data_IF_440391155922
#
_entry.id   IF_440391155922
#
_cell.length_a   1.000
_cell.length_b   1.000
_cell.length_c   1.000
_cell.angle_alpha   90.00
_cell.angle_beta   90.00
_cell.angle_gamma   90.00
#
_symmetry.space_group_name_H-M   'P 1'
#
loop_
_entity.id
_entity.type
_entity.pdbx_description
1 polymer ?
#
# COMPACT_ATOMS: atom_id res chain seq x y z
N UNK A 1 -10.25 7.82 -20.56
CA UNK A 1 -9.04 7.28 -20.13
C UNK A 1 -9.97 6.32 -18.63
N UNK A 2 -10.88 7.21 -18.34
CA UNK A 2 -11.82 7.18 -17.00
C UNK A 2 -12.34 5.82 -16.83
N UNK A 3 -12.55 4.96 -18.00
CA UNK A 3 -13.52 3.90 -18.65
C UNK A 3 -12.70 2.59 -17.89
N UNK A 4 -14.12 1.70 -16.58
CA UNK A 4 -13.28 0.49 -16.13
C UNK A 4 -12.86 -0.42 -16.90
N UNK A 5 -11.76 -1.30 -16.62
CA UNK A 5 -11.31 -2.03 -17.83
C UNK A 5 -10.77 -3.72 -16.90
N UNK A 6 -11.37 -4.42 -17.71
CA UNK A 6 -10.83 -5.31 -17.10
C UNK A 6 -9.20 -5.97 -17.77
N UNK A 7 -8.36 -6.53 -17.17
CA UNK A 7 -7.09 -6.58 -16.82
C UNK A 7 -6.54 -8.13 -16.39
N UNK A 8 -6.32 -9.24 -16.96
CA UNK A 8 -5.62 -9.70 -16.48
C UNK A 8 -3.81 -10.23 -16.75
N UNK A 9 -3.78 -9.88 -15.07
CA UNK A 9 -2.13 -9.78 -14.77
C UNK A 9 -1.66 -11.35 -14.22
N UNK A 10 -0.13 -11.56 -14.20
CA UNK A 10 0.66 -12.82 -13.75
C UNK A 10 1.95 -12.18 -12.88
N UNK A 11 2.46 -12.69 -12.10
CA UNK A 11 3.13 -12.16 -11.12
C UNK A 11 3.40 -10.78 -10.93
N UNK A 12 2.27 -9.67 -10.42
CA UNK A 12 2.29 -8.46 -10.37
C UNK A 12 2.87 -7.97 -9.07
N UNK A 13 3.96 -7.74 -8.92
CA UNK A 13 4.26 -7.14 -7.71
C UNK A 13 4.02 -6.19 -6.88
N UNK A 14 3.05 -6.58 -5.66
CA UNK A 14 2.61 -5.48 -5.11
C UNK A 14 3.01 -5.45 -3.24
N UNK A 15 3.10 -4.14 -2.67
CA UNK A 15 3.40 -4.31 -1.11
C UNK A 15 2.16 -3.74 -0.83
N UNK A 16 2.28 -4.45 0.60
CA UNK A 16 0.88 -4.61 1.57
C UNK A 16 1.12 -3.21 2.75
N UNK A 17 0.30 -1.97 2.18
CA UNK A 17 0.80 -1.22 2.94
C UNK A 17 -0.12 -0.78 4.34
N UNK A 18 -1.63 -1.44 3.73
CA UNK A 18 -2.41 -1.36 4.88
C UNK A 18 -3.50 -2.60 5.38
N UNK A 19 -3.06 -2.97 6.10
CA UNK A 19 -3.62 -4.41 6.19
C UNK A 19 -4.98 -4.55 6.83
N UNK A 20 -5.44 -5.60 7.40
CA UNK A 20 -7.10 -6.21 7.71
C UNK A 20 -7.05 -5.63 9.30
N UNK A 21 -5.86 -5.97 10.33
CA UNK A 21 -5.60 -5.55 11.33
C UNK A 21 -5.52 -4.04 11.80
N UNK A 22 -5.19 -3.36 11.03
CA UNK A 22 -5.17 -1.92 11.18
C UNK A 22 -3.64 -1.47 10.60
N UNK A 23 -2.77 -2.04 10.97
CA UNK A 23 -1.32 -1.50 10.47
C UNK A 23 -1.46 -0.75 8.93
N UNK A 24 -0.90 0.38 9.49
CA UNK A 24 -0.43 1.59 7.89
C UNK A 24 1.17 1.82 8.05
N UNK A 25 1.53 1.21 6.91
CA UNK A 25 2.79 0.84 6.85
C UNK A 25 3.63 2.35 6.71
N UNK A 26 2.75 3.53 6.27
CA UNK A 26 3.41 4.83 5.86
C UNK A 26 3.82 5.57 7.83
N UNK A 27 2.79 5.13 8.24
CA UNK A 27 2.46 5.59 9.43
C UNK A 27 3.80 5.14 10.56
N UNK A 28 4.07 3.87 10.31
CA UNK A 28 4.92 3.09 11.31
C UNK A 28 6.56 3.65 10.45
N UNK A 29 6.75 4.09 9.00
CA UNK A 29 7.60 4.88 8.42
C UNK A 29 7.87 5.73 9.10
N UNK A 30 6.89 6.76 9.17
CA UNK A 30 6.88 8.29 9.76
C UNK A 30 7.70 8.21 11.46
N UNK A 31 6.80 7.56 12.02
CA UNK A 31 7.22 7.48 13.20
C UNK A 31 8.96 7.01 13.68
N UNK A 32 9.33 6.30 12.52
CA UNK A 32 10.85 5.86 13.02
C UNK A 32 11.61 7.12 12.57
N UNK A 33 11.33 8.15 12.17
CA UNK A 33 12.17 9.35 11.89
C UNK A 33 11.56 10.51 12.22
N UNK A 34 10.67 10.71 12.83
CA UNK A 34 10.23 11.95 13.25
C UNK A 34 10.59 11.62 14.57
N UNK A 35 11.84 13.12 14.90
CA UNK A 35 11.90 13.89 15.88
C UNK A 35 11.43 14.77 16.66
N UNK A 36 11.36 14.78 18.00
CA UNK A 36 10.99 15.58 18.85
C UNK A 36 10.77 17.51 17.98
#
# INVERSE_FOLDING_TARGET
>A
PEAIRRIKVKDFPCIVINDMYGGDLYQEGKKKYQKD
#
